data_IF_137259670154
#
_entry.id   IF_137259670154
#
_cell.length_a   1.000
_cell.length_b   1.000
_cell.length_c   1.000
_cell.angle_alpha   90.00
_cell.angle_beta   90.00
_cell.angle_gamma   90.00
#
_symmetry.space_group_name_H-M   'P 1'
#
loop_
_entity.id
_entity.type
_entity.pdbx_description
1 polymer ?
#
# COMPACT_ATOMS: atom_id res chain seq x y z
N UNK A 1 4.85 -39.61 -20.11
CA UNK A 1 3.49 -40.51 -19.83
C UNK A 1 2.63 -39.56 -19.94
N UNK A 2 1.77 -39.82 -21.32
CA UNK A 2 1.30 -38.70 -21.48
C UNK A 2 -0.57 -39.18 -20.64
N UNK A 3 -0.88 -37.91 -20.46
CA UNK A 3 -1.87 -38.05 -19.28
C UNK A 3 -2.86 -37.96 -20.41
N UNK A 4 -4.02 -39.17 -20.66
CA UNK A 4 -6.12 -39.08 -21.21
C UNK A 4 -6.31 -38.04 -21.14
N UNK A 5 -6.44 -37.49 -22.68
CA UNK A 5 -7.75 -36.57 -22.78
C UNK A 5 -8.81 -36.76 -22.76
N UNK A 6 -9.62 -37.26 -21.77
CA UNK A 6 -11.03 -37.98 -21.34
C UNK A 6 -11.45 -37.75 -19.90
N UNK A 7 -11.49 -36.10 -19.56
CA UNK A 7 -12.41 -36.35 -18.26
C UNK A 7 -14.42 -36.02 -18.91
N UNK A 8 -14.54 -36.61 -18.65
CA UNK A 8 -16.14 -36.23 -18.81
C UNK A 8 -16.16 -34.41 -17.93
N UNK A 9 -16.92 -33.57 -18.97
CA UNK A 9 -17.41 -32.63 -19.03
C UNK A 9 -18.21 -32.74 -17.86
N UNK A 10 -17.33 -31.82 -16.43
CA UNK A 10 -18.14 -32.06 -15.08
C UNK A 10 -18.82 -30.64 -15.74
N UNK A 11 -20.32 -30.94 -15.32
CA UNK A 11 -21.26 -30.07 -14.97
C UNK A 11 -20.51 -28.44 -14.36
N UNK A 12 -19.98 -27.72 -14.87
CA UNK A 12 -19.23 -26.24 -13.73
C UNK A 12 -20.35 -26.22 -12.99
N UNK A 13 -21.80 -26.51 -12.51
CA UNK A 13 -22.24 -26.00 -11.56
C UNK A 13 -22.00 -27.09 -10.25
N UNK A 14 -21.51 -27.70 -10.21
CA UNK A 14 -21.56 -29.13 -9.19
C UNK A 14 -19.94 -29.07 -8.76
N UNK A 15 -19.28 -28.31 -9.53
CA UNK A 15 -17.46 -27.75 -8.79
C UNK A 15 -17.78 -27.26 -7.78
N UNK A 16 -16.95 -27.41 -6.11
CA UNK A 16 -17.28 -26.35 -5.35
C UNK A 16 -16.51 -25.27 -5.58
N UNK A 17 -16.96 -23.88 -5.12
CA UNK A 17 -16.06 -22.82 -5.46
C UNK A 17 -15.18 -22.42 -5.57
N UNK A 18 -14.39 -23.10 -4.62
CA UNK A 18 -12.84 -23.17 -4.14
C UNK A 18 -12.14 -23.91 -5.16
N UNK A 19 -13.00 -25.24 -5.58
CA UNK A 19 -12.21 -25.64 -6.98
C UNK A 19 -12.19 -24.71 -7.96
N UNK A 20 -13.54 -24.31 -8.24
CA UNK A 20 -13.63 -23.48 -9.55
C UNK A 20 -11.90 -21.85 -9.50
N UNK A 21 -12.00 -21.63 -8.21
CA UNK A 21 -10.77 -20.15 -7.59
C UNK A 21 -9.75 -21.08 -7.93
N UNK A 22 -9.44 -22.29 -7.36
CA UNK A 22 -8.60 -22.94 -8.23
C UNK A 22 -7.76 -23.20 -9.46
N UNK A 23 -8.76 -23.42 -10.11
CA UNK A 23 -9.03 -23.99 -11.31
C UNK A 23 -8.76 -22.38 -12.31
N UNK A 24 -9.16 -21.11 -11.84
CA UNK A 24 -8.71 -19.75 -12.72
C UNK A 24 -7.37 -19.64 -12.18
N UNK A 25 -7.28 -19.80 -11.17
CA UNK A 25 -5.40 -19.01 -10.65
C UNK A 25 -5.10 -20.22 -11.44
N UNK A 26 -4.70 -21.58 -11.60
CA UNK A 26 -4.38 -22.68 -12.58
C UNK A 26 -3.98 -22.36 -13.76
N UNK A 27 -5.07 -21.69 -14.09
CA UNK A 27 -5.46 -21.63 -15.89
C UNK A 27 -3.92 -20.69 -16.29
N UNK A 28 -4.34 -19.39 -15.26
CA UNK A 28 -3.78 -18.08 -15.53
C UNK A 28 -2.14 -18.94 -15.44
N UNK A 29 -1.88 -19.27 -14.71
CA UNK A 29 -0.42 -19.60 -14.24
C UNK A 29 0.05 -20.19 -14.89
N UNK A 30 -0.71 -21.31 -15.93
CA UNK A 30 -0.72 -22.48 -17.09
C UNK A 30 -0.34 -21.26 -18.39
N UNK A 31 -0.93 -20.29 -18.18
CA UNK A 31 -0.98 -19.53 -19.49
C UNK A 31 0.46 -18.63 -19.27
N UNK A 32 1.04 -17.95 -18.32
CA UNK A 32 2.04 -17.44 -18.47
C UNK A 32 3.09 -18.55 -17.91
N UNK A 33 3.61 -19.49 -17.57
CA UNK A 33 4.58 -20.25 -18.11
C UNK A 33 5.10 -20.51 -19.44
N UNK A 34 4.34 -20.90 -20.18
CA UNK A 34 4.88 -20.90 -21.69
C UNK A 34 5.62 -19.73 -22.11
N UNK A 35 5.18 -18.85 -21.28
CA UNK A 35 6.64 -17.19 -21.84
C UNK A 35 7.71 -16.59 -20.74
N UNK A 36 7.86 -17.96 -20.21
CA UNK A 36 9.16 -17.01 -19.73
C UNK A 36 8.84 -16.72 -18.28
N UNK A 37 7.26 -16.86 -17.16
CA UNK A 37 7.20 -15.96 -16.11
C UNK A 37 7.26 -17.61 -15.34
N UNK A 38 8.28 -17.38 -14.05
CA UNK A 38 8.24 -18.16 -12.90
C UNK A 38 6.77 -17.95 -12.08
N UNK A 39 6.20 -18.59 -12.03
CA UNK A 39 4.64 -18.32 -11.59
C UNK A 39 3.94 -19.34 -10.77
N UNK A 40 3.16 -19.24 -9.66
CA UNK A 40 2.63 -20.39 -9.00
C UNK A 40 1.15 -19.77 -8.70
N UNK A 41 0.44 -20.28 -8.12
CA UNK A 41 -1.04 -20.28 -7.81
C UNK A 41 -0.54 -19.65 -6.42
N UNK A 42 -1.46 -19.13 -5.30
CA UNK A 42 -1.00 -19.35 -3.83
C UNK A 42 -1.17 -20.65 -3.49
N UNK A 43 -2.82 -21.07 -3.63
CA UNK A 43 -3.37 -22.63 -3.60
C UNK A 43 -1.89 -23.25 -3.74
N UNK A 44 -1.78 -23.70 -4.67
CA UNK A 44 -0.79 -24.54 -5.08
C UNK A 44 0.84 -24.56 -4.32
N UNK A 45 1.34 -23.34 -4.24
CA UNK A 45 2.07 -23.01 -3.32
C UNK A 45 2.33 -23.24 -2.11
N UNK A 46 1.29 -23.09 -1.10
CA UNK A 46 1.20 -22.90 0.24
C UNK A 46 1.03 -24.89 0.36
N UNK A 47 0.04 -25.82 -0.35
CA UNK A 47 0.21 -27.36 -0.55
C UNK A 47 1.41 -27.53 -0.71
N UNK A 48 2.07 -27.09 -1.39
CA UNK A 48 3.70 -27.73 -1.75
C UNK A 48 4.40 -27.55 -1.01
N UNK A 49 4.86 -25.82 -0.43
CA UNK A 49 5.12 -26.14 1.30
C UNK A 49 4.90 -26.70 2.22
N UNK A 50 3.70 -26.91 2.68
CA UNK A 50 2.96 -27.86 3.71
C UNK A 50 3.86 -28.93 3.94
N UNK A 51 3.98 -29.68 2.20
CA UNK A 51 4.18 -31.07 1.90
C UNK A 51 5.76 -31.71 1.96
N UNK A 52 6.61 -30.16 1.83
CA UNK A 52 7.86 -30.02 2.12
C UNK A 52 8.33 -30.46 3.67
N UNK A 53 7.24 -29.58 3.90
CA UNK A 53 7.50 -28.94 5.70
C UNK A 53 7.30 -30.26 6.52
N UNK A 54 6.06 -31.20 5.66
CA UNK A 54 6.13 -32.34 6.94
C UNK A 54 6.53 -33.74 5.79
N UNK A 55 7.68 -33.99 4.53
CA UNK A 55 8.47 -34.25 4.64
C UNK A 55 8.04 -35.47 3.09
N UNK A 56 6.67 -35.11 2.85
CA UNK A 56 5.78 -35.56 1.99
C UNK A 56 6.55 -35.07 -0.05
N UNK A 57 7.62 -34.07 -0.01
CA UNK A 57 8.23 -33.77 -1.08
C UNK A 57 9.35 -33.28 -1.09
N UNK A 58 10.21 -34.09 -1.36
CA UNK A 58 11.53 -35.02 -1.53
C UNK A 58 12.60 -32.81 -2.01
N UNK A 59 11.82 -32.23 -2.14
CA UNK A 59 12.39 -30.68 -2.99
C UNK A 59 11.57 -29.72 -2.74
N UNK A 60 12.45 -28.61 -1.87
CA UNK A 60 12.12 -27.58 -1.29
C UNK A 60 11.22 -26.69 -2.24
N UNK A 61 9.83 -26.05 -2.00
CA UNK A 61 9.48 -25.13 -2.95
C UNK A 61 10.33 -23.58 -3.47
N UNK A 62 10.22 -23.16 -4.19
CA UNK A 62 10.86 -22.06 -4.79
C UNK A 62 10.15 -20.50 -3.73
N UNK A 63 10.89 -19.96 -3.26
CA UNK A 63 10.87 -18.92 -2.04
C UNK A 63 9.75 -17.86 -3.11
N UNK A 64 8.65 -17.56 -2.00
CA UNK A 64 7.70 -16.88 -3.01
C UNK A 64 8.13 -15.47 -3.30
N UNK A 65 8.96 -14.87 -2.82
CA UNK A 65 10.00 -13.60 -3.74
C UNK A 65 10.19 -14.00 -4.35
N UNK A 66 10.53 -14.94 -5.40
CA UNK A 66 10.89 -14.97 -6.73
C UNK A 66 9.93 -15.76 -7.35
N UNK A 67 8.46 -15.51 -7.05
CA UNK A 67 7.56 -15.84 -8.37
C UNK A 67 6.51 -14.69 -8.17
N UNK A 68 6.15 -14.75 -9.27
CA UNK A 68 4.21 -14.04 -9.33
C UNK A 68 3.66 -14.83 -9.22
N UNK A 69 2.91 -14.97 -8.23
CA UNK A 69 1.74 -15.31 -7.56
C UNK A 69 0.46 -15.04 -8.22
N UNK A 70 0.14 -15.99 -8.23
CA UNK A 70 -1.81 -15.67 -8.43
C UNK A 70 -2.59 -16.28 -7.40
N UNK A 71 -3.24 -15.40 -6.83
CA UNK A 71 -4.37 -15.95 -5.49
C UNK A 71 -5.50 -14.77 -5.46
N UNK A 72 -6.18 -15.53 -4.83
CA UNK A 72 -8.20 -14.79 -4.68
C UNK A 72 -7.42 -14.15 -3.54
N UNK A 73 -8.40 -12.66 -3.38
CA UNK A 73 -8.73 -11.54 -2.53
C UNK A 73 -10.19 -11.59 -2.66
N UNK A 74 -10.43 -12.19 -1.51
CA UNK A 74 -12.02 -11.81 -1.21
C UNK A 74 -12.33 -10.29 -0.53
N UNK A 75 -11.41 -9.54 -0.35
CA UNK A 75 -11.62 -8.07 -0.25
C UNK A 75 -12.58 -7.03 -1.84
N UNK A 76 -11.96 -8.10 -2.59
CA UNK A 76 -12.68 -7.74 -4.56
C UNK A 76 -14.42 -8.24 -4.12
N UNK A 77 -15.17 -6.74 -4.71
CA UNK A 77 -16.39 -6.70 -4.80
C UNK A 77 -16.57 -7.13 -6.21
N UNK A 78 -17.68 -7.85 -6.74
CA UNK A 78 -17.83 -8.36 -7.94
C UNK A 78 -18.33 -6.84 -8.85
N UNK A 79 -18.59 -7.12 -9.91
CA UNK A 79 -18.59 -5.74 -10.78
C UNK A 79 -20.27 -5.34 -10.27
N UNK A 80 -20.76 -4.51 -10.08
CA UNK A 80 -22.31 -4.37 -10.12
C UNK A 80 -22.90 -4.13 -11.55
N UNK A 81 -22.71 -3.86 -12.41
CA UNK A 81 -23.11 -4.29 -13.69
C UNK A 81 -22.69 -5.81 -13.88
N UNK A 82 -23.86 -6.60 -13.28
CA UNK A 82 -23.77 -8.24 -13.81
C UNK A 82 -24.82 -8.12 -14.91
N UNK A 83 -23.10 -8.34 -16.20
CA UNK A 83 -23.91 -8.89 -17.10
C UNK A 83 -23.94 -10.73 -16.84
N UNK A 84 -24.91 -11.35 -17.06
CA UNK A 84 -25.20 -12.53 -16.60
C UNK A 84 -24.05 -13.52 -17.89
N UNK A 85 -23.23 -12.83 -18.75
CA UNK A 85 -22.64 -13.36 -19.79
C UNK A 85 -20.80 -13.88 -19.54
N UNK A 86 -21.01 -13.35 -18.49
CA UNK A 86 -19.76 -13.73 -17.58
C UNK A 86 -19.67 -14.14 -15.79
N UNK A 87 -19.32 -14.85 -15.84
CA UNK A 87 -18.59 -15.60 -14.20
C UNK A 87 -17.16 -14.72 -14.17
N UNK A 88 -17.32 -13.77 -12.79
CA UNK A 88 -16.39 -13.12 -12.38
C UNK A 88 -15.50 -13.84 -11.15
N UNK A 89 -14.35 -13.76 -11.14
CA UNK A 89 -13.61 -14.06 -10.38
C UNK A 89 -12.68 -13.26 -9.71
N UNK A 90 -12.25 -12.90 -8.53
CA UNK A 90 -12.01 -12.23 -7.53
C UNK A 90 -10.05 -12.30 -7.16
N UNK A 91 -9.50 -12.52 -8.23
CA UNK A 91 -7.99 -12.26 -8.34
C UNK A 91 -7.06 -11.03 -7.91
N UNK A 92 -6.08 -11.65 -7.33
CA UNK A 92 -5.11 -10.41 -6.82
C UNK A 92 -3.62 -11.29 -7.32
N UNK A 93 -2.35 -10.64 -8.11
CA UNK A 93 -1.31 -10.83 -8.51
C UNK A 93 -0.38 -9.99 -8.03
N UNK A 94 0.76 -10.90 -7.15
CA UNK A 94 2.27 -10.23 -6.88
C UNK A 94 3.28 -10.79 -7.99
N UNK A 95 3.43 -9.72 -8.25
CA UNK A 95 4.77 -9.83 -8.68
C UNK A 95 6.08 -10.03 -7.71
N UNK A 96 7.35 -11.03 -7.82
CA UNK A 96 8.35 -11.32 -7.17
C UNK A 96 9.15 -9.69 -6.99
N UNK A 97 10.09 -9.89 -5.47
CA UNK A 97 10.36 -9.22 -5.04
C UNK A 97 11.87 -8.23 -6.47
N UNK A 98 11.72 -7.39 -7.21
CA UNK A 98 11.94 -6.67 -8.61
C UNK A 98 12.92 -5.57 -8.25
N UNK A 99 14.22 -5.56 -8.51
CA UNK A 99 14.95 -4.51 -8.41
C UNK A 99 13.97 -3.17 -9.07
N UNK A 100 13.85 -1.81 -8.98
CA UNK A 100 13.61 -1.19 -9.95
C UNK A 100 14.41 -0.53 -10.73
N UNK A 101 14.06 -1.38 -11.80
CA UNK A 101 14.70 -0.69 -13.71
C UNK A 101 14.18 -1.20 -14.27
N UNK A 102 14.20 -0.18 -15.86
CA UNK A 102 13.27 -0.12 -16.79
C UNK A 102 13.28 -1.63 -17.29
N UNK A 103 14.06 -3.06 -17.33
CA UNK A 103 13.98 -4.10 -17.75
C UNK A 103 13.03 -4.68 -17.07
N UNK A 104 12.86 -4.96 -15.48
CA UNK A 104 12.27 -5.08 -14.58
C UNK A 104 10.41 -4.32 -14.54
N UNK A 105 10.27 -3.26 -15.31
CA UNK A 105 9.65 -2.65 -15.83
C UNK A 105 8.60 -3.42 -17.07
N UNK A 106 9.59 -3.22 -17.86
CA UNK A 106 9.36 -3.67 -19.11
C UNK A 106 8.80 -5.54 -19.28
N UNK A 107 9.46 -6.11 -18.04
CA UNK A 107 8.82 -7.74 -17.71
C UNK A 107 7.51 -7.14 -16.87
N UNK A 108 6.46 -6.21 -16.01
CA UNK A 108 5.80 -6.13 -15.36
C UNK A 108 5.12 -6.02 -16.56
N UNK A 109 5.12 -5.00 -17.64
CA UNK A 109 4.67 -4.83 -19.13
C UNK A 109 4.23 -6.04 -20.18
N UNK A 110 5.50 -6.82 -20.08
CA UNK A 110 4.78 -7.87 -21.05
C UNK A 110 4.10 -8.71 -20.12
N UNK A 111 4.29 -9.19 -18.73
CA UNK A 111 2.67 -9.69 -18.08
C UNK A 111 1.39 -9.18 -18.00
N UNK A 112 0.80 -7.75 -18.03
CA UNK A 112 0.09 -7.33 -18.33
C UNK A 112 -0.63 -7.14 -19.66
N UNK A 113 0.05 -7.32 -20.84
CA UNK A 113 -0.32 -7.54 -22.06
C UNK A 113 -0.55 -8.69 -22.35
N UNK A 114 0.08 -9.47 -21.97
CA UNK A 114 -0.78 -10.95 -21.41
C UNK A 114 -1.94 -11.30 -20.98
N UNK A 115 -2.01 -10.78 -19.60
CA UNK A 115 -3.39 -10.69 -18.95
C UNK A 115 -4.56 -9.69 -19.98
N UNK A 116 -3.76 -8.52 -20.38
CA UNK A 116 -4.91 -7.97 -20.45
C UNK A 116 -5.81 -8.32 -22.06
N UNK A 117 -4.82 -9.67 -22.85
CA UNK A 117 -5.46 -9.78 -24.47
C UNK A 117 -6.08 -11.21 -24.14
N UNK A 118 -5.70 -11.76 -23.09
CA UNK A 118 -6.47 -13.09 -22.53
C UNK A 118 -7.52 -12.99 -21.73
N UNK A 119 -7.48 -12.19 -20.84
CA UNK A 119 -8.80 -11.91 -19.88
C UNK A 119 -9.70 -10.88 -20.27
N UNK A 120 -10.44 -10.76 -19.87
CA UNK A 120 -11.63 -10.03 -19.69
C UNK A 120 -11.75 -9.15 -18.04
N UNK A 121 -10.94 -8.04 -18.22
CA UNK A 121 -10.60 -7.60 -16.49
C UNK A 121 -11.47 -6.63 -16.06
N UNK A 122 -11.52 -6.78 -15.01
CA UNK A 122 -12.78 -5.16 -13.68
C UNK A 122 -12.07 -4.81 -13.38
N UNK A 123 -11.07 -3.74 -12.88
CA UNK A 123 -10.64 -3.01 -12.03
C UNK A 123 -11.66 -2.39 -11.38
N UNK A 124 -12.82 -2.87 -10.60
CA UNK A 124 -13.86 -2.04 -10.21
C UNK A 124 -12.94 -1.23 -8.70
N UNK A 125 -13.94 -0.40 -7.90
CA UNK A 125 -13.31 0.54 -6.73
C UNK A 125 -13.13 -0.42 -5.68
N UNK A 126 -13.21 -1.96 -5.57
CA UNK A 126 -12.58 -2.36 -4.57
C UNK A 126 -11.49 -3.17 -5.14
N UNK A 127 -10.85 -2.83 -6.35
CA UNK A 127 -9.63 -3.69 -6.87
C UNK A 127 -8.48 -1.99 -6.02
N UNK A 128 -7.20 -2.91 -5.66
CA UNK A 128 -6.53 -1.69 -5.47
C UNK A 128 -4.90 -2.02 -6.06
N UNK A 129 -4.45 -1.34 -6.51
CA UNK A 129 -2.70 -1.14 -6.54
C UNK A 129 -1.42 -1.28 -5.36
N UNK A 130 -1.20 -2.13 -4.87
CA UNK A 130 -0.24 -2.30 -4.05
C UNK A 130 1.04 -2.07 -4.24
N UNK A 131 2.50 -1.05 -3.79
CA UNK A 131 3.22 -1.09 -4.07
C UNK A 131 4.13 -0.90 -2.50
N UNK A 132 4.82 -2.22 -2.96
CA UNK A 132 6.33 -2.36 -1.77
C UNK A 132 7.40 -2.41 -1.82
N UNK A 133 8.16 -1.63 -1.15
CA UNK A 133 9.31 -1.00 -1.43
C UNK A 133 10.47 -1.44 -0.44
N UNK A 134 11.89 -2.14 -0.92
CA UNK A 134 12.45 -2.25 0.24
C UNK A 134 13.76 -1.42 0.09
N UNK A 135 14.67 -0.86 0.94
CA UNK A 135 15.77 -0.37 0.71
C UNK A 135 17.00 -1.64 -0.13
N UNK A 136 16.53 -3.17 -0.76
CA UNK A 136 17.28 -3.98 -1.40
C UNK A 136 18.09 -4.54 -0.27
N UNK A 137 18.80 -4.83 -0.26
CA UNK A 137 19.94 -5.57 0.78
C UNK A 137 20.16 -4.83 2.13
N UNK A 138 19.76 -3.60 1.85
CA UNK A 138 20.02 -2.83 3.21
C UNK A 138 19.26 -2.75 3.73
N UNK A 139 18.75 -2.80 5.27
CA UNK A 139 17.48 -2.53 6.30
C UNK A 139 17.24 -1.37 6.24
N UNK A 140 16.41 -1.05 5.98
CA UNK A 140 15.41 0.14 6.95
C UNK A 140 15.86 0.43 8.07
N UNK A 141 16.97 1.57 8.80
CA UNK A 141 17.57 1.97 9.67
C UNK A 141 16.17 2.83 10.44
N UNK A 142 16.34 3.18 11.69
CA UNK A 142 15.17 4.10 12.43
C UNK A 142 15.53 5.30 11.70
N UNK A 143 16.28 5.72 11.00
CA UNK A 143 16.79 7.04 10.55
C UNK A 143 16.06 7.34 9.20
N UNK A 144 16.38 6.36 8.57
CA UNK A 144 15.43 6.50 7.19
C UNK A 144 13.95 6.23 7.40
N UNK A 145 13.77 5.32 8.51
CA UNK A 145 12.16 5.42 9.24
C UNK A 145 11.43 7.03 9.19
N UNK A 146 12.20 7.31 10.04
CA UNK A 146 12.07 8.55 10.70
C UNK A 146 11.55 9.94 9.58
N UNK A 147 12.67 9.80 8.89
CA UNK A 147 12.69 10.77 7.23
C UNK A 147 11.35 10.24 6.36
N UNK A 148 11.28 9.33 6.30
CA UNK A 148 10.26 8.71 5.52
C UNK A 148 8.70 8.97 5.59
N UNK A 149 8.52 8.82 7.16
CA UNK A 149 7.26 8.48 7.79
C UNK A 149 6.81 10.04 7.80
N UNK A 150 8.29 11.13 8.54
CA UNK A 150 7.84 12.20 8.57
C UNK A 150 7.37 12.91 7.54
N UNK A 151 7.97 12.81 5.99
CA UNK A 151 7.85 13.16 4.86
C UNK A 151 6.24 12.70 4.44
N UNK A 152 6.01 11.24 4.61
CA UNK A 152 4.28 10.85 4.35
C UNK A 152 3.63 11.78 5.01
N UNK A 153 3.67 11.67 6.41
CA UNK A 153 2.73 12.13 7.38
C UNK A 153 2.69 13.67 7.19
N UNK A 154 3.61 14.29 6.65
CA UNK A 154 3.39 15.48 6.32
C UNK A 154 2.69 15.97 5.03
N UNK A 155 3.25 15.28 4.08
CA UNK A 155 2.70 15.16 2.69
C UNK A 155 1.44 14.85 2.06
N UNK A 156 0.67 13.48 2.96
CA UNK A 156 -0.20 12.67 2.52
C UNK A 156 -1.47 13.16 1.91
N UNK A 157 -1.77 14.60 2.23
CA UNK A 157 -2.70 15.68 1.33
C UNK A 157 -2.09 15.80 0.08
N UNK A 158 -1.55 16.22 0.01
CA UNK A 158 -0.73 16.18 -1.44
C UNK A 158 0.04 15.17 -2.31
N UNK A 159 0.03 13.93 -1.75
CA UNK A 159 -0.06 12.69 -2.32
C UNK A 159 -1.15 12.31 -2.46
N UNK A 160 -2.31 12.03 -1.89
CA UNK A 160 -3.56 11.73 -2.62
C UNK A 160 -4.35 12.57 -3.26
N UNK A 161 -3.61 13.55 -3.69
CA UNK A 161 -3.98 13.72 -5.21
C UNK A 161 -3.89 13.73 -6.62
N UNK A 162 -2.80 12.20 -6.51
CA UNK A 162 -2.16 10.78 -7.25
C UNK A 162 -3.37 9.85 -7.45
N UNK A 163 -4.37 9.97 -6.97
CA UNK A 163 -5.53 9.05 -6.70
C UNK A 163 -6.78 9.93 -6.72
N UNK A 164 -8.45 9.30 -7.39
CA UNK A 164 -9.36 9.52 -7.55
C UNK A 164 -10.20 9.83 -6.23
N UNK A 165 -10.46 10.73 -6.63
CA UNK A 165 -11.58 11.05 -5.08
C UNK A 165 -11.86 10.38 -4.32
N UNK A 166 -13.02 9.01 -5.43
CA UNK A 166 -13.52 7.92 -4.15
C UNK A 166 -12.29 6.90 -3.22
N UNK A 167 -11.13 7.37 -4.00
CA UNK A 167 -10.17 6.97 -2.77
C UNK A 167 -9.77 7.34 -1.77
N UNK A 168 -10.30 8.70 -1.41
CA UNK A 168 -9.62 9.73 -0.97
C UNK A 168 -11.10 9.99 0.32
N UNK A 169 -12.28 10.23 -0.44
CA UNK A 169 -13.48 11.21 0.37
C UNK A 169 -14.28 9.76 0.86
N UNK A 170 -14.46 8.45 0.54
CA UNK A 170 -15.48 7.47 0.93
C UNK A 170 -14.92 5.82 0.24
N UNK A 171 -13.58 6.32 0.92
CA UNK A 171 -13.15 4.50 0.84
C UNK A 171 -12.83 3.76 1.86
N UNK A 172 -14.01 3.08 1.99
CA UNK A 172 -13.92 1.95 3.05
C UNK A 172 -12.79 0.62 3.10
N UNK A 173 -11.77 1.10 1.66
CA UNK A 173 -11.09 0.23 1.76
C UNK A 173 -9.57 0.75 2.33
N UNK A 174 -9.30 1.75 2.31
CA UNK A 174 -8.16 2.29 2.78
C UNK A 174 -8.25 4.05 3.28
N UNK A 175 -7.97 4.03 4.53
CA UNK A 175 -7.85 5.21 5.44
C UNK A 175 -6.48 6.11 5.52
N UNK A 176 -6.66 7.87 5.38
CA UNK A 176 -5.38 8.63 5.25
C UNK A 176 -4.65 7.74 7.24
N UNK A 177 -3.59 8.01 6.59
CA UNK A 177 -2.52 7.53 8.18
C UNK A 177 -2.81 8.60 8.67
N UNK A 178 -2.46 9.77 8.15
CA UNK A 178 -2.77 11.09 8.88
C UNK A 178 -3.92 11.36 10.31
N UNK A 179 -4.69 10.69 9.65
CA UNK A 179 -6.10 11.08 10.41
C UNK A 179 -6.47 9.98 11.32
N UNK A 180 -6.13 8.52 11.16
CA UNK A 180 -6.25 7.72 11.57
C UNK A 180 -5.23 6.79 12.43
N UNK A 181 -4.06 7.10 12.91
CA UNK A 181 -2.92 6.60 13.17
C UNK A 181 -2.92 7.09 14.66
N UNK A 182 -2.64 6.02 15.46
CA UNK A 182 -2.45 5.66 16.86
C UNK A 182 -1.71 7.11 17.43
N UNK A 183 -0.86 7.83 16.90
CA UNK A 183 0.15 8.57 16.69
C UNK A 183 -1.08 9.69 17.47
N UNK A 184 -2.02 9.64 16.44
CA UNK A 184 -3.02 10.88 16.71
C UNK A 184 -4.10 11.07 18.15
N UNK A 185 -4.13 9.69 18.73
CA UNK A 185 -4.72 9.52 19.84
C UNK A 185 -3.65 9.73 21.36
N UNK A 186 -2.63 10.52 21.41
CA UNK A 186 -2.18 11.09 22.48
C UNK A 186 -0.97 10.11 23.13
N UNK A 187 -0.44 9.57 22.11
CA UNK A 187 0.63 8.76 21.98
C UNK A 187 1.54 9.60 23.19
N UNK A 188 1.69 8.90 24.32
CA UNK A 188 2.69 9.65 25.28
C UNK A 188 4.26 8.77 25.44
N UNK A 189 5.36 9.51 24.48
CA UNK A 189 6.51 9.19 24.29
C UNK A 189 6.85 8.57 26.05
N UNK A 190 7.77 7.12 25.73
CA UNK A 190 7.79 6.35 26.71
C UNK A 190 7.40 5.99 27.67
N UNK A 191 5.66 5.47 27.72
CA UNK A 191 5.35 4.89 28.34
C UNK A 191 5.17 3.16 27.51
N UNK A 192 6.08 2.14 28.28
CA UNK A 192 6.31 0.71 27.69
C UNK A 192 4.84 0.77 28.40
N UNK A 193 3.47 -0.03 27.45
CA UNK A 193 2.44 -0.65 27.17
C UNK A 193 2.89 -2.27 26.72
N UNK A 194 3.05 -3.01 27.44
CA UNK A 194 3.40 -4.35 27.47
C UNK A 194 2.29 -4.93 26.26
N UNK A 195 2.77 -5.73 24.94
CA UNK A 195 1.79 -6.24 24.13
C UNK A 195 1.27 -8.03 24.94
N UNK A 196 1.71 -8.02 25.53
CA UNK A 196 1.28 -9.28 26.61
C UNK A 196 -0.34 -8.87 27.08
N UNK A 197 -0.83 -7.86 27.48
CA UNK A 197 -2.23 -7.70 28.28
C UNK A 197 -3.30 -8.09 27.75
N UNK A 198 -4.11 -9.51 27.44
CA UNK A 198 -5.10 -9.54 26.49
C UNK A 198 -6.00 -9.14 27.21
N UNK A 199 -6.31 -8.77 28.22
CA UNK A 199 -7.27 -7.59 29.16
C UNK A 199 -7.79 -6.10 28.39
N UNK A 200 -6.42 -5.17 27.98
CA UNK A 200 -7.05 -3.97 27.24
C UNK A 200 -7.93 -3.61 26.92
N UNK A 201 -8.34 -4.69 25.77
CA UNK A 201 -9.81 -4.61 25.24
C UNK A 201 -11.18 -4.38 26.29
N UNK A 202 -10.78 -5.13 26.95
CA UNK A 202 -12.32 -5.18 27.85
C UNK A 202 -11.65 -4.22 29.16
N UNK A 203 -10.62 -4.05 29.53
CA UNK A 203 -10.65 -2.63 30.89
C UNK A 203 -10.42 -1.29 29.65
N UNK A 204 -10.37 -1.03 28.78
CA UNK A 204 -10.44 0.14 27.85
C UNK A 204 -12.45 0.29 27.37
N UNK A 205 -13.35 -0.60 26.70
CA UNK A 205 -14.48 -1.13 26.57
C UNK A 205 -15.29 -0.56 28.29
N UNK A 206 -14.36 -0.89 29.57
CA UNK A 206 -15.34 -0.76 30.58
C UNK A 206 -14.87 1.35 30.53
N UNK A 207 -13.80 1.19 30.73
CA UNK A 207 -13.70 2.53 30.76
C UNK A 207 -14.27 3.90 29.91
N UNK A 208 -14.76 3.25 28.84
CA UNK A 208 -15.78 4.12 27.46
C UNK A 208 -16.88 3.71 28.24
N UNK A 209 -17.47 2.89 29.05
CA UNK A 209 -18.72 2.42 29.70
C UNK A 209 -18.89 3.61 30.88
N UNK A 210 -17.56 3.32 31.53
CA UNK A 210 -17.83 4.41 32.63
C UNK A 210 -17.60 5.90 32.73
N UNK A 211 -17.42 6.41 31.56
CA UNK A 211 -17.24 7.96 31.03
C UNK A 211 -18.46 8.69 30.31
N UNK A 212 -19.93 8.41 31.08
CA UNK A 212 -20.68 9.35 30.78
C UNK A 212 -20.61 10.73 30.72
N UNK A 213 -19.45 11.34 31.29
CA UNK A 213 -19.28 12.75 31.87
C UNK A 213 -18.05 13.15 30.81
N UNK A 214 -17.84 14.16 30.72
CA UNK A 214 -17.85 15.55 29.50
C UNK A 214 -16.04 15.17 30.34
N UNK A 215 -14.76 14.65 29.58
CA UNK A 215 -13.78 14.51 30.00
C UNK A 215 -13.31 16.28 29.02
N UNK A 216 -12.54 16.87 29.86
CA UNK A 216 -12.01 18.13 29.09
C UNK A 216 -10.75 17.29 28.54
N UNK A 217 -10.93 17.18 27.03
CA UNK A 217 -10.18 16.14 26.15
C UNK A 217 -8.15 17.09 26.67
N UNK A 218 -7.49 16.43 26.65
CA UNK A 218 -6.20 16.80 26.90
C UNK A 218 -5.59 17.71 25.75
N UNK A 219 -5.13 18.94 25.66
CA UNK A 219 -5.45 19.63 24.40
C UNK A 219 -4.92 19.05 23.42
N UNK A 220 -5.33 19.34 22.50
CA UNK A 220 -5.12 18.80 20.63
C UNK A 220 -3.86 19.18 20.41
N UNK A 221 -2.78 17.52 20.79
CA UNK A 221 -1.32 18.26 20.02
C UNK A 221 -1.43 18.90 18.09
N UNK A 222 -0.54 19.79 18.33
CA UNK A 222 -0.37 20.25 16.84
C UNK A 222 -0.14 19.14 16.52
N UNK A 223 -0.23 19.62 14.85
CA UNK A 223 0.80 18.49 13.64
C UNK A 223 2.12 18.67 13.58
N UNK A 224 2.65 19.87 14.00
CA UNK A 224 4.20 19.68 14.47
C UNK A 224 4.49 19.10 15.64
N UNK A 225 3.66 18.72 17.02
CA UNK A 225 3.83 18.28 18.27
C UNK A 225 4.41 16.30 17.27
N UNK A 226 3.02 16.14 16.73
CA UNK A 226 3.51 14.78 15.81
C UNK A 226 4.32 14.34 14.84
N UNK A 227 5.00 15.88 14.22
CA UNK A 227 5.76 15.40 13.73
C UNK A 227 7.59 15.97 14.61
N UNK A 228 7.38 16.30 15.67
CA UNK A 228 8.12 16.25 16.75
C UNK A 228 8.52 14.54 17.25
N UNK A 229 7.07 13.87 17.74
CA UNK A 229 7.29 12.91 18.10
C UNK A 229 7.79 11.68 17.61
N UNK A 230 7.38 11.46 16.11
CA UNK A 230 7.81 10.94 15.04
C UNK A 230 9.89 11.23 14.70
N UNK A 231 10.56 12.08 14.95
CA UNK A 231 11.98 12.40 15.48
C UNK A 231 12.24 11.86 16.20
N UNK A 232 11.55 11.76 17.49
CA UNK A 232 11.99 11.63 18.55
C UNK A 232 12.18 10.41 19.17
N UNK A 233 11.42 9.26 18.24
CA UNK A 233 11.21 8.00 18.25
C UNK A 233 12.61 7.17 18.23
N UNK A 234 12.87 6.08 19.58
CA UNK A 234 14.17 5.39 20.14
C UNK A 234 13.80 4.29 19.27
N UNK A 235 13.20 3.75 18.83
CA UNK A 235 13.03 2.22 17.76
C UNK A 235 12.38 2.18 16.96
N UNK A 236 12.70 1.45 15.51
CA UNK A 236 11.51 0.80 14.71
C UNK A 236 10.36 0.09 15.57
N UNK A 237 10.07 0.23 16.73
CA UNK A 237 9.10 -0.63 17.04
C UNK A 237 8.05 -0.05 17.79
N UNK A 238 8.86 1.26 17.92
CA UNK A 238 8.10 2.44 18.64
C UNK A 238 7.36 3.05 17.23
N UNK A 239 8.10 3.48 16.28
CA UNK A 239 7.48 3.75 15.07
C UNK A 239 6.54 3.02 14.77
N UNK A 240 6.36 1.86 14.37
CA UNK A 240 5.68 0.91 13.91
C UNK A 240 4.74 0.46 14.68
N UNK A 241 4.34 1.10 15.91
CA UNK A 241 3.28 1.19 16.90
C UNK A 241 2.48 2.84 16.59
N UNK A 242 3.78 4.08 16.49
CA UNK A 242 3.37 4.87 16.33
C UNK A 242 2.09 5.30 14.55
N UNK A 243 2.40 4.65 14.36
CA UNK A 243 1.64 4.07 12.54
C UNK A 243 0.62 2.78 12.02
N UNK A 244 0.55 2.41 13.43
CA UNK A 244 -0.40 1.22 13.70
C UNK A 244 -1.92 1.75 13.82
N UNK A 245 -3.17 1.29 13.30
CA UNK A 245 -4.23 1.87 14.11
C UNK A 245 -4.58 0.80 14.64
N UNK A 246 -4.98 1.14 16.23
CA UNK A 246 -5.75 0.42 16.86
C UNK A 246 -6.98 0.00 16.33
N UNK A 247 -7.99 0.38 15.57
CA UNK A 247 -9.41 -0.34 14.86
C UNK A 247 -8.62 -1.35 13.67
N UNK A 248 -9.66 -2.02 13.07
CA UNK A 248 -9.34 -2.71 11.86
C UNK A 248 -9.30 -2.04 10.56
N UNK A 249 -9.03 -1.03 10.69
CA UNK A 249 -8.70 0.45 9.64
C UNK A 249 -7.54 -0.11 8.61
N UNK A 250 -6.84 -0.89 7.09
CA UNK A 250 -6.07 -0.28 6.83
C UNK A 250 -6.00 0.91 6.22
N UNK A 251 -4.75 1.46 7.17
CA UNK A 251 -4.10 2.79 6.29
C UNK A 251 -3.57 2.57 4.95
N UNK A 252 -3.68 3.37 4.43
CA UNK A 252 -3.22 4.21 3.29
C UNK A 252 -1.79 3.66 2.84
N UNK A 253 -0.81 3.73 4.21
CA UNK A 253 0.19 3.15 4.29
C UNK A 253 0.90 2.36 5.58
N UNK A 254 1.32 1.22 5.36
CA UNK A 254 1.66 0.47 6.37
C UNK A 254 3.13 -0.11 6.31
N UNK A 255 3.76 -0.01 7.51
CA UNK A 255 5.38 -0.46 7.97
C UNK A 255 4.99 -1.59 8.93
N UNK A 256 4.14 -2.24 9.22
CA UNK A 256 3.85 -3.45 10.44
C UNK A 256 5.13 -4.51 9.71
N UNK A 257 5.27 -4.76 8.42
CA UNK A 257 6.57 -5.56 8.00
C UNK A 257 7.56 -5.23 8.25
N UNK A 258 7.78 -4.22 8.80
CA UNK A 258 9.42 -3.66 9.55
C UNK A 258 9.46 -3.79 11.04
N UNK A 259 8.46 -4.27 11.62
CA UNK A 259 8.06 -5.12 13.14
C UNK A 259 9.21 -5.89 13.37
N UNK A 260 9.61 -6.20 14.58
CA UNK A 260 11.28 -7.02 14.90
C UNK A 260 10.25 -8.31 15.82
N UNK A 261 10.20 -9.08 15.96
CA UNK A 261 10.95 -10.25 14.89
C UNK A 261 9.92 -10.27 13.60
N UNK A 262 10.76 -9.98 12.17
CA UNK A 262 9.95 -9.98 10.89
C UNK A 262 8.96 -10.62 10.87
N UNK A 263 7.32 -10.22 10.53
CA UNK A 263 6.33 -10.91 10.34
C UNK A 263 6.13 -11.77 9.29
N UNK A 264 6.84 -11.49 8.47
CA UNK A 264 7.46 -12.57 7.05
C UNK A 264 8.74 -12.16 6.96
N UNK A 265 9.36 -13.46 7.18
CA UNK A 265 10.60 -13.80 6.19
C UNK A 265 10.98 -12.87 5.20
N UNK A 266 10.45 -12.40 3.97
CA UNK A 266 10.55 -11.97 2.70
C UNK A 266 9.88 -10.44 2.67
N UNK A 267 9.08 -10.21 3.67
CA UNK A 267 8.77 -8.97 3.37
C UNK A 267 8.88 -8.02 4.34
N UNK A 268 10.18 -7.52 3.69
CA UNK A 268 10.79 -6.22 4.60
C UNK A 268 10.73 -4.73 3.69
N UNK A 269 9.31 -4.43 4.01
CA UNK A 269 9.11 -3.67 2.68
C UNK A 269 7.95 -2.26 3.32
N UNK A 270 8.10 -1.64 2.78
CA UNK A 270 6.72 -0.95 3.34
C UNK A 270 6.18 -0.64 2.20
N UNK A 271 4.55 -0.62 2.52
CA UNK A 271 3.51 -1.21 1.46
C UNK A 271 2.64 0.23 1.44
N UNK A 272 2.44 0.88 0.23
CA UNK A 272 1.72 1.81 0.19
C UNK A 272 0.28 1.41 -0.61
N UNK A 273 -1.04 1.62 -0.29
CA UNK A 273 -2.02 0.80 -0.49
C UNK A 273 -2.79 1.85 -1.21
N UNK A 274 -3.07 3.00 -1.57
CA UNK A 274 -3.89 4.25 -1.59
C UNK A 274 -4.47 4.21 -3.25
N UNK A 275 -3.18 3.72 -4.18
CA UNK A 275 -3.49 3.53 -5.52
C UNK A 275 -4.81 2.70 -6.01
N UNK A 276 -5.54 3.13 -7.02
CA UNK A 276 -6.67 2.39 -7.68
C UNK A 276 -5.97 1.23 -8.58
N UNK A 277 -6.36 0.02 -8.87
CA UNK A 277 -6.25 -0.61 -9.92
C UNK A 277 -6.08 -0.05 -11.19
N UNK A 278 -5.25 -0.65 -11.34
CA UNK A 278 -5.12 -0.27 -12.88
C UNK A 278 -4.64 -1.53 -13.72
N UNK A 279 -4.84 -1.41 -15.03
CA UNK A 279 -3.59 -2.34 -15.98
C UNK A 279 -3.42 -1.61 -16.95
N UNK A 280 -2.74 -0.31 -16.97
CA UNK A 280 -2.50 0.52 -17.84
C UNK A 280 -0.55 0.98 -17.09
N UNK A 281 0.34 0.56 -18.05
CA UNK A 281 1.54 0.65 -17.47
C UNK A 281 1.97 1.60 -17.32
N UNK A 282 1.64 2.63 -17.80
CA UNK A 282 2.68 3.77 -17.88
C UNK A 282 2.17 4.45 -16.29
N UNK A 283 0.80 4.30 -15.75
CA UNK A 283 -0.06 4.92 -14.80
C UNK A 283 0.59 3.92 -13.41
N UNK A 284 0.84 2.74 -13.51
CA UNK A 284 1.85 1.87 -12.41
C UNK A 284 3.13 2.34 -12.26
N UNK A 285 4.25 2.72 -13.54
CA UNK A 285 5.33 2.93 -13.29
C UNK A 285 5.46 4.37 -13.06
N UNK A 286 4.48 5.61 -12.90
CA UNK A 286 4.02 6.41 -12.65
C UNK A 286 4.46 6.74 -11.04
N UNK A 287 3.07 5.43 -10.70
CA UNK A 287 3.30 5.61 -9.01
C UNK A 287 4.79 4.67 -8.10
N UNK A 288 5.43 3.47 -8.87
CA UNK A 288 6.28 2.94 -8.48
C UNK A 288 7.15 4.51 -8.61
N UNK A 289 7.41 5.55 -9.76
CA UNK A 289 8.80 6.26 -9.23
C UNK A 289 8.37 7.48 -8.21
N UNK A 290 7.30 7.30 -7.59
CA UNK A 290 6.70 8.16 -6.80
C UNK A 290 7.30 7.46 -5.19
N UNK A 291 7.10 6.30 -5.04
CA UNK A 291 7.05 5.59 -4.04
C UNK A 291 8.75 5.21 -3.77
N UNK A 292 9.17 4.76 -4.42
CA UNK A 292 10.50 4.83 -4.79
C UNK A 292 11.30 5.86 -4.79
N UNK A 293 10.79 6.91 -4.96
CA UNK A 293 11.41 8.38 -4.95
C UNK A 293 11.37 8.79 -3.48
N UNK A 294 10.05 8.51 -2.65
CA UNK A 294 10.12 8.88 -1.20
C UNK A 294 11.07 7.95 -0.63
N UNK A 295 11.17 7.22 -0.37
CA UNK A 295 11.78 5.73 -0.19
C UNK A 295 13.48 6.35 -0.27
N UNK A 296 14.27 6.93 -1.10
CA UNK A 296 14.94 7.16 -1.93
C UNK A 296 15.48 8.23 -1.06
N UNK A 297 14.73 9.49 -1.10
CA UNK A 297 14.98 10.94 -0.21
C UNK A 297 14.91 10.76 0.93
N UNK A 298 14.40 9.40 1.43
CA UNK A 298 14.41 9.40 3.13
C UNK A 298 15.56 8.77 3.42
N UNK A 299 16.12 8.18 2.76
CA UNK A 299 17.79 7.14 2.64
C UNK A 299 18.44 7.82 2.55
N UNK A 300 18.92 8.91 1.33
CA UNK A 300 19.78 9.77 1.22
C UNK A 300 19.77 10.90 2.04
N UNK A 301 18.81 11.27 3.25
CA UNK A 301 18.59 12.31 4.06
C UNK A 301 19.34 11.22 5.30
N UNK A 302 18.82 10.36 5.67
CA UNK A 302 19.49 9.42 6.71
C UNK A 302 21.39 9.57 6.65
N UNK A 303 21.63 9.20 5.00
CA UNK A 303 23.34 9.71 4.86
C UNK A 303 23.99 10.90 5.13
N UNK A 304 23.36 12.09 4.75
CA UNK A 304 23.46 13.33 4.56
C UNK A 304 24.30 13.36 5.75
N UNK A 305 24.72 15.18 5.66
CA UNK A 305 25.23 16.08 7.03
C UNK A 305 24.35 16.14 8.17
N UNK A 306 24.82 16.59 8.55
CA UNK A 306 23.48 17.84 9.98
C UNK A 306 22.90 18.33 9.25
N UNK A 307 23.91 19.58 8.72
CA UNK A 307 23.03 20.35 7.98
C UNK A 307 22.12 20.06 6.93
N UNK A 308 22.30 19.36 5.87
CA UNK A 308 21.30 19.00 4.96
C UNK A 308 19.99 18.16 5.75
N UNK A 309 20.52 17.45 7.13
CA UNK A 309 19.36 17.05 7.79
C UNK A 309 18.25 18.09 8.72
N UNK A 310 19.09 19.33 8.92
CA UNK A 310 18.50 20.49 9.60
C UNK A 310 17.52 21.18 8.50
N UNK A 311 18.13 21.38 7.15
CA UNK A 311 17.62 21.36 6.06
C UNK A 311 15.97 20.88 5.61
N UNK A 312 16.26 19.27 5.37
CA UNK A 312 15.35 18.45 5.30
C UNK A 312 14.00 18.79 6.51
N UNK A 313 14.66 18.69 8.10
CA UNK A 313 13.30 18.99 8.54
C UNK A 313 12.86 20.24 8.92
N UNK A 314 13.77 21.21 8.52
CA UNK A 314 12.88 22.47 8.45
C UNK A 314 12.05 22.72 7.34
N UNK A 315 11.88 22.17 6.10
CA UNK A 315 11.57 21.71 4.73
C UNK A 315 10.22 20.98 5.60
N UNK A 316 10.30 19.99 6.01
CA UNK A 316 9.11 19.18 6.93
C UNK A 316 8.07 20.41 7.48
N UNK A 317 8.38 21.11 8.87
CA UNK A 317 8.08 22.22 9.29
C UNK A 317 7.67 23.22 8.95
N UNK A 318 7.87 23.87 7.73
CA UNK A 318 7.40 24.78 7.28
C UNK A 318 5.85 24.02 6.30
N UNK A 319 5.78 22.81 5.97
CA UNK A 319 4.66 22.73 5.43
C UNK A 319 3.55 21.35 6.00
N UNK A 320 4.50 21.49 6.92
CA UNK A 320 3.13 20.34 7.95
C UNK A 320 1.89 21.43 8.70
N UNK A 321 0.81 20.66 8.00
CA UNK A 321 -0.63 21.63 8.07
C UNK A 321 -0.79 22.50 6.65
N UNK A 322 -0.01 22.77 5.84
CA UNK A 322 -0.32 23.84 4.84
C UNK A 322 -1.10 22.80 4.25
N UNK A 323 -1.94 23.79 3.36
CA UNK A 323 -3.06 23.18 2.17
C UNK A 323 -2.60 22.71 1.01
N UNK A 324 -3.31 21.89 0.48
CA UNK A 324 -2.66 21.14 -0.89
C UNK A 324 -2.72 22.10 -2.17
N UNK A 325 -3.48 23.55 -1.58
CA UNK A 325 -3.56 24.47 -2.37
C UNK A 325 -2.36 25.44 -2.30
N UNK A 326 -1.68 25.23 -1.25
CA UNK A 326 -0.52 26.36 -0.87
C UNK A 326 0.57 25.51 -1.40
N UNK A 327 0.55 24.43 -1.28
CA UNK A 327 1.90 23.50 -1.42
C UNK A 327 1.26 22.27 -2.27
N UNK A 328 0.86 22.32 -3.57
CA UNK A 328 0.19 20.99 -3.81
C UNK A 328 0.96 19.78 -4.44
N UNK A 329 0.29 19.03 -4.98
CA UNK A 329 1.32 17.66 -5.57
C UNK A 329 2.25 18.15 -6.85
N UNK A 330 1.87 19.00 -7.72
CA UNK A 330 2.92 19.24 -8.79
C UNK A 330 4.06 19.34 -7.81
N UNK A 331 4.64 20.79 -7.23
CA UNK A 331 5.31 21.66 -6.01
C UNK A 331 6.12 20.21 -5.75
N UNK A 332 5.10 19.41 -4.93
CA UNK A 332 5.88 18.22 -3.92
C UNK A 332 6.85 17.63 -5.12
N UNK A 333 6.22 17.17 -6.40
CA UNK A 333 6.95 16.29 -7.01
C UNK A 333 8.12 16.83 -7.69
N UNK A 334 7.98 18.14 -8.09
CA UNK A 334 9.08 19.21 -8.18
C UNK A 334 10.45 19.21 -7.37
N UNK A 335 9.83 19.28 -5.97
CA UNK A 335 10.69 19.64 -5.13
C UNK A 335 11.47 18.01 -4.81
N UNK A 336 11.16 16.90 -5.01
CA UNK A 336 11.53 15.45 -4.95
C UNK A 336 11.95 15.58 -6.49
N UNK A 337 12.18 15.75 -7.54
CA UNK A 337 12.99 16.09 -8.69
C UNK A 337 12.20 15.09 -9.31
N UNK A 338 10.81 14.64 -9.74
CA UNK A 338 10.33 14.13 -10.30
C UNK A 338 9.58 14.89 -11.28
N UNK A 339 9.96 15.79 -11.99
CA UNK A 339 9.71 16.89 -12.95
C UNK A 339 8.65 16.09 -14.28
N UNK A 340 9.15 14.55 -14.49
CA UNK A 340 8.00 13.77 -15.87
C UNK A 340 6.61 13.81 -15.00
N UNK A 341 6.92 13.09 -13.93
CA UNK A 341 5.70 12.59 -12.76
C UNK A 341 4.74 13.57 -12.40
N UNK A 342 5.25 15.14 -12.72
CA UNK A 342 4.84 16.16 -12.13
C UNK A 342 3.96 16.57 -13.38
N UNK A 343 4.67 16.59 -14.43
CA UNK A 343 3.92 17.42 -15.68
C UNK A 343 2.82 16.61 -16.20
N UNK A 344 2.96 15.12 -15.55
CA UNK A 344 1.51 14.20 -16.00
C UNK A 344 0.47 14.12 -14.96
N UNK A 345 0.75 14.73 -13.74
CA UNK A 345 -0.13 14.83 -12.16
C UNK A 345 -0.79 15.95 -12.74
N UNK A 346 0.22 17.18 -13.35
CA UNK A 346 -0.60 18.23 -13.80
C UNK A 346 -1.83 18.09 -14.77
N UNK A 347 -1.61 17.62 -15.94
CA UNK A 347 -2.64 17.27 -16.85
C UNK A 347 -3.55 16.48 -16.20
N UNK A 348 -3.68 15.57 -15.32
CA UNK A 348 -4.24 14.68 -14.90
C UNK A 348 -5.52 15.42 -14.15
N UNK A 349 -4.80 16.72 -13.14
CA UNK A 349 -5.46 17.49 -12.50
C UNK A 349 -6.42 18.39 -13.59
N UNK A 350 -5.94 18.98 -14.14
CA UNK A 350 -6.48 19.82 -15.49
C UNK A 350 -7.70 18.95 -15.72
N UNK A 351 -7.68 17.86 -15.84
CA UNK A 351 -8.58 17.29 -16.96
C UNK A 351 -9.80 16.82 -15.63
N UNK A 352 -9.78 16.87 -14.41
CA UNK A 352 -10.76 16.57 -13.72
C UNK A 352 -11.15 17.90 -12.50
N UNK A 353 -12.45 17.94 -13.29
CA UNK A 353 -13.01 19.07 -12.60
C UNK A 353 -13.69 18.56 -11.30
N UNK A 354 -13.41 17.78 -10.58
CA UNK A 354 -14.37 17.55 -9.59
C UNK A 354 -12.92 17.46 -8.09
N UNK A 355 -11.75 17.33 -8.97
CA UNK A 355 -10.62 17.55 -7.81
C UNK A 355 -9.98 19.06 -7.71
N UNK A 356 -10.68 20.07 -8.46
CA UNK A 356 -10.26 21.23 -8.54
C UNK A 356 -10.78 22.17 -7.76
N UNK A 357 -9.89 22.58 -6.68
CA UNK A 357 -10.45 23.24 -5.61
C UNK A 357 -11.06 24.74 -6.50
N UNK A 358 -12.01 25.03 -5.16
CA UNK A 358 -13.15 25.84 -5.75
C UNK A 358 -12.35 27.06 -6.14
N UNK A 359 -12.32 27.83 -7.43
CA UNK A 359 -11.55 29.29 -7.83
C UNK A 359 -11.91 30.13 -6.53
N UNK A 360 -11.60 30.40 -5.94
CA UNK A 360 -11.70 31.90 -5.13
C UNK A 360 -12.18 32.74 -5.88
N UNK A 361 -13.63 33.17 -6.16
CA UNK A 361 -14.09 33.84 -6.71
C UNK A 361 -13.25 35.27 -6.56
N UNK A 362 -12.49 35.98 -7.68
CA UNK A 362 -12.57 37.20 -7.62
C UNK A 362 -14.11 37.97 -7.17
N UNK A 363 -13.94 37.87 -6.25
CA UNK A 363 -15.57 39.27 -6.17
C UNK A 363 -14.19 40.30 -5.48
N UNK A 364 -14.82 41.38 -6.26
CA UNK A 364 -13.45 42.56 -5.75
C UNK A 364 -13.06 42.30 -4.51
N UNK A 365 -12.31 43.73 -4.50
CA UNK A 365 -12.32 44.58 -4.05
C UNK A 365 -13.38 45.42 -4.27
N UNK A 366 -14.22 45.40 -3.33
CA UNK A 366 -15.31 46.87 -3.13
C UNK A 366 -16.14 47.02 -1.85
N UNK A 367 -15.73 48.03 -0.88
CA UNK A 367 -16.70 48.63 0.06
C UNK A 367 -15.66 48.27 1.07
#
# INVERSE_FOLDING_TARGET
MDVPLDFPEADPDTIADTDRELNVQLHIVNALKPKGFRVASQIQWERDRKAWENGNLDTEPDPIDILWIVKHDDTIQFPTAQVDTYKWYKVEICTPALAFSPWNLRHVWEFLRIITRRYRLNCNQSCALHIHVSTAKKEFTLDILKNLMGMIFTFERQLEQCHPSYRIHNNSSTFSLRDHVNINQNFKPGKSFSCSDRNWKEEWMLDRQQKGLPQKLPPARSERDFLAAIFSATSKAELVKMFKSDEDFRLGYNIGFLDEPYPDSFKRTIEFRQHRSTTKPEVIERWLNICCRLVDVARQTAGASNGEKKVFRRFLLDHIGGSADDFGLVMLLVNLGLIKEAGHCSMEMANRPDVRPPRRSMQGSDS
#
